data_IF_457911645422
#
_entry.id   IF_457911645422
#
_cell.length_a   1.000
_cell.length_b   1.000
_cell.length_c   1.000
_cell.angle_alpha   90.00
_cell.angle_beta   90.00
_cell.angle_gamma   90.00
#
_symmetry.space_group_name_H-M   'P 1'
#
loop_
_entity.id
_entity.type
_entity.pdbx_description
1 polymer ?
#
# COMPACT_ATOMS: atom_id res chain seq x y z
N UNK A 1 -1.81 8.29 -3.23
CA UNK A 1 -0.61 7.43 -2.21
C UNK A 1 -1.94 6.25 -1.18
N UNK A 2 -3.19 6.26 -1.07
CA UNK A 2 -3.68 5.15 -0.25
C UNK A 2 -3.96 3.86 -2.02
N UNK A 3 -3.79 4.63 -2.72
CA UNK A 3 -4.00 3.86 -4.29
C UNK A 3 -4.15 2.78 -4.11
N UNK A 4 -3.38 1.74 -3.64
CA UNK A 4 -3.12 0.52 -4.17
C UNK A 4 -3.88 -0.53 -2.93
N UNK A 5 -4.14 0.09 -2.20
CA UNK A 5 -5.18 -0.99 -1.29
C UNK A 5 -6.49 -0.56 -1.89
N UNK A 6 -7.07 0.14 -2.88
CA UNK A 6 -8.30 0.35 -3.15
C UNK A 6 -8.90 -0.78 -4.54
N UNK A 7 -7.66 -1.18 -4.83
CA UNK A 7 -7.91 -2.56 -5.86
C UNK A 7 -8.16 -3.88 -4.67
N UNK A 8 -7.11 -3.89 -4.23
CA UNK A 8 -7.42 -4.93 -3.48
C UNK A 8 -8.95 -4.79 -2.57
N UNK A 9 -9.36 -3.83 -1.79
CA UNK A 9 -10.70 -3.43 -1.22
C UNK A 9 -11.81 -3.20 -2.43
N UNK A 10 -11.84 -3.04 -4.10
CA UNK A 10 -12.43 -3.27 -5.10
C UNK A 10 -12.40 -4.73 -5.28
N UNK A 11 -11.82 -5.48 -4.93
CA UNK A 11 -12.36 -7.09 -4.85
C UNK A 11 -12.93 -7.56 -3.98
N UNK A 12 -13.09 -6.96 -2.74
CA UNK A 12 -13.52 -7.30 -1.56
C UNK A 12 -14.57 -6.90 -1.93
N UNK A 13 -15.17 -5.81 -2.45
CA UNK A 13 -16.28 -5.24 -2.79
C UNK A 13 -17.27 -5.84 -3.59
N UNK A 14 -16.70 -6.35 -4.40
CA UNK A 14 -17.89 -7.29 -5.67
C UNK A 14 -18.34 -8.33 -5.09
N UNK A 15 -17.88 -9.15 -3.89
CA UNK A 15 -18.33 -9.95 -3.56
C UNK A 15 -19.02 -9.73 -2.18
N UNK A 16 -18.99 -8.28 -1.31
CA UNK A 16 -20.19 -7.73 -0.34
C UNK A 16 -21.58 -7.45 -1.26
N UNK A 17 -21.54 -7.17 -2.69
CA UNK A 17 -22.49 -6.42 -3.37
C UNK A 17 -23.59 -7.64 -3.87
N UNK A 18 -23.15 -8.92 -3.44
CA UNK A 18 -23.64 -9.90 -4.20
C UNK A 18 -24.17 -11.20 -3.04
N UNK A 19 -23.90 -10.70 -1.89
CA UNK A 19 -24.18 -11.35 -0.56
C UNK A 19 -25.32 -10.57 0.09
N UNK A 20 -25.22 -8.69 -0.36
CA UNK A 20 -26.70 -8.55 0.37
C UNK A 20 -27.75 -7.95 -0.43
N UNK A 21 -27.38 -8.73 -2.01
CA UNK A 21 -28.80 -8.72 -2.71
C UNK A 21 -29.80 -9.34 -2.70
N UNK A 22 -29.87 -10.57 -1.67
CA UNK A 22 -31.30 -11.58 -1.33
C UNK A 22 -31.01 -12.52 -2.23
N UNK A 23 -30.42 -13.02 -3.14
CA UNK A 23 -30.64 -13.74 -4.59
C UNK A 23 -29.68 -15.27 -4.43
N UNK A 24 -30.21 -16.10 -4.10
CA UNK A 24 -29.55 -17.64 -3.59
C UNK A 24 -28.97 -18.10 -5.17
N UNK A 25 -29.31 -17.67 -6.13
CA UNK A 25 -28.57 -18.21 -7.08
C UNK A 25 -27.01 -17.30 -7.40
N UNK A 26 -26.93 -16.01 -6.71
CA UNK A 26 -25.49 -15.43 -6.36
C UNK A 26 -24.93 -16.22 -5.37
N UNK A 27 -25.25 -16.44 -4.30
CA UNK A 27 -24.72 -17.00 -3.40
C UNK A 27 -23.73 -18.04 -4.20
N UNK A 28 -24.46 -19.11 -4.80
CA UNK A 28 -24.02 -20.24 -5.50
C UNK A 28 -23.09 -20.35 -6.44
N UNK A 29 -23.35 -19.31 -7.05
CA UNK A 29 -22.30 -19.26 -7.88
C UNK A 29 -20.79 -18.72 -7.27
N UNK A 30 -20.87 -17.71 -6.18
CA UNK A 30 -19.65 -17.30 -5.58
C UNK A 30 -18.78 -18.28 -4.69
N UNK A 31 -19.96 -19.17 -3.68
CA UNK A 31 -19.79 -20.57 -3.70
C UNK A 31 -18.32 -21.96 -4.41
N UNK A 32 -18.80 -21.41 -5.43
CA UNK A 32 -18.18 -22.32 -6.74
C UNK A 32 -16.87 -21.27 -7.03
N UNK A 33 -16.60 -19.84 -6.77
CA UNK A 33 -15.20 -19.40 -7.25
C UNK A 33 -14.27 -19.91 -6.10
N UNK A 34 -13.00 -20.71 -6.30
CA UNK A 34 -12.14 -20.91 -5.68
C UNK A 34 -11.44 -19.88 -5.05
N UNK A 35 -11.10 -19.77 -3.53
CA UNK A 35 -10.60 -18.82 -2.83
C UNK A 35 -9.01 -19.07 -3.34
N UNK A 36 -7.87 -17.90 -3.37
CA UNK A 36 -6.73 -17.87 -3.60
C UNK A 36 -6.22 -17.28 -2.31
N UNK A 37 -4.67 -17.74 -2.49
CA UNK A 37 -3.51 -17.13 -1.63
C UNK A 37 -3.00 -16.33 -2.63
N UNK A 38 -2.51 -14.90 -2.03
CA UNK A 38 -1.83 -14.11 -3.19
C UNK A 38 -1.12 -13.05 -2.60
N UNK A 39 0.21 -12.94 -3.08
CA UNK A 39 1.24 -11.92 -2.45
C UNK A 39 1.26 -10.80 -3.49
N UNK A 40 0.43 -9.41 -3.97
CA UNK A 40 1.20 -8.55 -4.87
C UNK A 40 1.97 -7.22 -4.16
N UNK A 41 2.55 -7.00 -5.24
CA UNK A 41 3.46 -5.67 -5.12
C UNK A 41 2.19 -4.71 -5.58
N UNK A 42 2.03 -3.72 -4.81
CA UNK A 42 1.14 -2.84 -4.95
C UNK A 42 1.66 -0.92 -4.81
N UNK A 43 1.60 -0.32 -5.90
CA UNK A 43 2.34 0.62 -5.90
C UNK A 43 1.34 1.90 -6.23
N UNK A 44 2.10 2.82 -5.61
CA UNK A 44 1.26 4.40 -6.27
C UNK A 44 2.27 5.48 -6.98
N UNK A 45 2.24 5.76 -7.95
CA UNK A 45 3.13 7.25 -8.96
C UNK A 45 2.86 8.12 -8.10
N UNK A 46 3.90 9.15 -8.35
CA UNK A 46 3.79 10.68 -7.97
C UNK A 46 2.84 10.98 -9.25
N UNK A 47 2.28 12.66 -9.22
CA UNK A 47 1.45 13.11 -10.46
C UNK A 47 2.87 13.20 -11.56
N UNK A 48 3.94 13.79 -11.19
CA UNK A 48 5.08 13.45 -12.27
C UNK A 48 5.02 12.30 -12.90
N UNK A 49 4.70 11.32 -12.63
CA UNK A 49 4.61 9.90 -12.76
C UNK A 49 6.48 8.95 -13.04
N UNK A 50 7.12 9.53 -11.91
CA UNK A 50 8.58 9.23 -11.79
C UNK A 50 9.18 8.50 -10.83
N UNK A 51 8.63 8.46 -9.67
CA UNK A 51 8.52 8.22 -8.69
C UNK A 51 7.12 6.98 -8.04
N UNK A 52 7.36 6.29 -7.28
CA UNK A 52 6.90 5.81 -6.82
C UNK A 52 6.43 5.77 -5.52
N UNK A 53 5.32 6.77 -4.70
CA UNK A 53 5.75 7.45 -3.37
C UNK A 53 4.60 6.08 -2.51
N UNK A 54 4.09 5.28 -2.87
CA UNK A 54 3.24 4.26 -2.47
C UNK A 54 4.08 3.01 -2.44
N UNK A 55 4.90 2.00 -1.79
CA UNK A 55 5.23 0.99 -2.72
C UNK A 55 4.79 -0.31 -1.14
N UNK A 56 3.61 -1.18 -1.31
CA UNK A 56 2.95 -2.24 -0.58
C UNK A 56 3.51 -3.78 -1.25
N UNK A 57 3.77 -4.44 0.07
CA UNK A 57 3.58 -5.85 0.02
C UNK A 57 2.17 -6.18 0.61
N UNK A 58 1.48 -6.73 -0.29
CA UNK A 58 -0.06 -7.24 0.33
C UNK A 58 -0.13 -8.56 0.34
N UNK A 59 -0.67 -9.31 0.95
CA UNK A 59 -1.09 -11.17 1.26
C UNK A 59 -2.19 -10.92 1.95
N UNK A 60 -2.92 -11.59 0.97
CA UNK A 60 -4.41 -12.18 1.21
C UNK A 60 -4.38 -13.92 1.32
N UNK A 61 -4.38 -14.61 2.52
CA UNK A 61 -5.38 -15.61 2.49
C UNK A 61 -6.60 -16.16 2.44
N UNK A 62 -6.96 -16.07 1.33
CA UNK A 62 -8.35 -16.48 1.37
C UNK A 62 -8.85 -18.08 1.85
N UNK A 63 -7.87 -18.74 2.18
CA UNK A 63 -8.59 -19.94 3.12
C UNK A 63 -9.14 -19.70 4.76
N UNK A 64 -7.50 -18.90 5.17
CA UNK A 64 -7.86 -18.31 6.65
C UNK A 64 -8.46 -17.29 6.67
N UNK A 65 -8.82 -16.17 5.97
CA UNK A 65 -9.52 -15.50 6.09
C UNK A 65 -8.56 -14.19 6.88
N UNK A 66 -7.27 -14.21 6.33
CA UNK A 66 -6.37 -13.30 7.07
C UNK A 66 -5.79 -12.33 5.99
N UNK A 67 -5.11 -10.89 5.89
CA UNK A 67 -4.62 -10.35 5.15
C UNK A 67 -3.11 -9.52 5.83
N UNK A 68 -2.16 -9.64 4.95
CA UNK A 68 -0.93 -8.50 6.14
C UNK A 68 -0.74 -7.69 4.75
N UNK A 69 -0.09 -6.45 5.21
CA UNK A 69 0.16 -5.27 4.23
C UNK A 69 1.68 -4.45 5.22
N UNK A 70 2.53 -4.61 4.06
CA UNK A 70 3.56 -4.09 4.72
C UNK A 70 3.68 -3.02 3.93
N UNK A 71 3.91 -1.84 4.20
CA UNK A 71 4.47 -0.48 3.94
C UNK A 71 5.94 -0.44 3.36
N UNK A 72 6.59 -0.40 2.39
CA UNK A 72 7.96 -0.35 2.44
C UNK A 72 8.05 1.25 2.23
N UNK A 73 8.87 1.92 3.19
CA UNK A 73 8.71 3.81 2.85
C UNK A 73 9.32 3.95 1.62
N UNK A 74 9.02 5.14 1.75
CA UNK A 74 9.33 5.40 -0.41
C UNK A 74 11.14 5.98 -0.10
N UNK A 75 11.35 5.87 0.71
CA UNK A 75 12.96 6.58 0.87
C UNK A 75 13.87 5.80 1.59
N UNK A 76 13.58 3.88 1.44
CA UNK A 76 14.17 3.12 1.85
C UNK A 76 15.56 3.22 1.30
N UNK A 77 16.42 2.90 1.75
CA UNK A 77 17.95 2.67 1.21
C UNK A 77 17.75 1.42 -0.15
N UNK A 78 18.58 2.16 -0.80
CA UNK A 78 19.04 0.72 -1.81
C UNK A 78 20.23 1.17 -2.44
N UNK A 79 21.03 -0.34 -2.90
CA UNK A 79 22.63 -0.12 -3.32
C UNK A 79 22.17 -0.12 -4.92
N UNK A 80 21.98 0.42 -6.15
CA UNK A 80 21.92 0.03 -7.29
C UNK A 80 22.53 0.19 -8.41
N UNK A 81 23.51 -0.40 -9.08
CA UNK A 81 24.84 -0.46 -9.72
C UNK A 81 25.88 0.70 -9.17
N UNK A 82 26.16 0.32 -7.79
CA UNK A 82 26.88 1.19 -6.92
C UNK A 82 26.59 2.37 -6.80
N UNK A 83 25.54 2.87 -6.40
CA UNK A 83 24.68 4.09 -6.15
C UNK A 83 23.95 3.99 -4.91
N UNK A 84 23.78 4.64 -3.78
CA UNK A 84 22.78 4.78 -3.08
C UNK A 84 21.71 5.60 -3.48
N UNK A 85 20.36 4.90 -3.78
CA UNK A 85 19.55 5.15 -4.18
C UNK A 85 18.05 5.30 -3.13
N UNK A 86 16.43 5.82 -3.32
CA UNK A 86 15.67 5.72 -2.59
C UNK A 86 15.11 4.83 -3.17
N UNK A 87 14.48 3.82 -2.85
CA UNK A 87 13.42 2.61 -3.38
C UNK A 87 12.72 3.71 -4.50
N UNK A 88 11.91 4.72 -4.21
CA UNK A 88 10.85 5.21 -5.03
C UNK A 88 11.84 5.27 -6.21
N UNK A 89 12.61 5.85 -6.25
CA UNK A 89 13.66 6.35 -7.71
C UNK A 89 13.85 5.37 -8.61
N UNK A 90 13.69 3.78 -8.15
CA UNK A 90 13.79 2.71 -9.02
C UNK A 90 13.11 2.70 -10.19
N UNK A 91 11.67 2.61 -9.51
CA UNK A 91 10.45 2.69 -11.07
C UNK A 91 10.88 3.87 -12.29
N UNK A 92 11.30 4.81 -11.87
CA UNK A 92 11.47 5.85 -12.88
C UNK A 92 12.78 5.26 -13.52
N UNK A 93 13.42 4.80 -13.29
CA UNK A 93 14.92 4.32 -13.70
C UNK A 93 14.83 3.19 -14.45
N UNK A 94 13.54 2.36 -14.54
CA UNK A 94 13.62 1.03 -14.85
C UNK A 94 13.03 1.60 -16.34
N UNK A 95 12.26 2.49 -16.09
CA UNK A 95 10.93 3.07 -16.98
C UNK A 95 12.08 3.92 -18.03
N UNK A 96 13.24 4.63 -17.74
CA UNK A 96 13.96 4.97 -18.44
C UNK A 96 14.85 4.11 -19.47
N UNK A 97 15.21 2.95 -18.88
CA UNK A 97 16.07 2.03 -19.60
C UNK A 97 14.94 0.75 -20.54
N UNK A 98 14.34 0.74 -19.98
CA UNK A 98 12.91 0.26 -20.56
C UNK A 98 12.59 0.91 -22.15
N UNK A 99 12.82 2.42 -22.28
CA UNK A 99 11.96 2.81 -23.27
C UNK A 99 12.57 2.73 -24.39
N UNK A 100 13.36 1.86 -25.04
CA UNK A 100 12.98 0.98 -26.13
C UNK A 100 11.93 -0.48 -26.43
N UNK A 101 11.47 -0.60 -25.08
CA UNK A 101 10.44 -1.30 -25.15
C UNK A 101 8.56 -1.23 -25.63
N UNK A 102 8.13 -2.12 -25.96
CA UNK A 102 6.86 -1.92 -26.96
C UNK A 102 5.69 -0.96 -25.48
N UNK A 103 5.98 -1.48 -24.27
CA UNK A 103 5.16 -1.17 -23.11
C UNK A 103 6.35 -0.57 -21.52
N UNK A 104 7.20 0.73 -21.73
CA UNK A 104 8.19 0.81 -20.63
C UNK A 104 7.89 1.10 -19.48
N UNK A 105 6.66 1.27 -19.34
CA UNK A 105 5.96 1.14 -18.09
C UNK A 105 5.45 -0.11 -17.09
N UNK A 106 4.92 -1.27 -18.14
CA UNK A 106 5.25 -2.45 -17.89
C UNK A 106 6.27 -3.10 -17.39
N UNK A 107 7.34 -3.06 -18.43
CA UNK A 107 8.53 -3.50 -17.85
C UNK A 107 9.36 -3.10 -17.13
N UNK A 108 9.23 -1.71 -16.57
CA UNK A 108 9.84 -1.16 -15.27
C UNK A 108 9.06 -1.39 -14.19
N UNK A 109 7.70 -2.15 -14.26
CA UNK A 109 7.18 -2.53 -13.33
C UNK A 109 7.56 -3.97 -12.63
N UNK A 110 8.12 -4.97 -14.21
CA UNK A 110 8.46 -6.36 -13.88
C UNK A 110 9.54 -6.43 -13.72
N UNK A 111 10.57 -5.93 -14.00
CA UNK A 111 11.79 -5.09 -13.10
C UNK A 111 11.62 -5.00 -11.76
N UNK A 112 10.93 -3.91 -11.48
CA UNK A 112 10.76 -3.85 -10.02
C UNK A 112 10.86 -4.84 -9.54
N UNK A 113 9.69 -5.51 -9.49
CA UNK A 113 8.83 -6.63 -9.00
C UNK A 113 9.79 -7.67 -8.62
N UNK A 114 10.63 -8.33 -9.58
CA UNK A 114 11.88 -9.17 -10.16
C UNK A 114 12.78 -8.76 -9.14
N UNK A 115 13.02 -6.97 -8.91
CA UNK A 115 14.56 -7.05 -7.75
C UNK A 115 13.80 -7.00 -6.67
N UNK A 116 13.06 -6.76 -6.41
CA UNK A 116 12.20 -6.47 -4.59
C UNK A 116 11.98 -7.85 -4.12
N UNK A 117 11.58 -8.80 -4.54
CA UNK A 117 11.09 -10.01 -4.71
C UNK A 117 12.34 -10.98 -4.08
N UNK A 118 13.40 -10.58 -5.07
CA UNK A 118 14.26 -11.44 -5.48
C UNK A 118 15.02 -10.84 -4.09
N UNK A 119 15.59 -9.72 -3.56
CA UNK A 119 16.13 -9.25 -2.06
C UNK A 119 15.22 -9.40 -1.26
N UNK A 120 14.21 -9.40 -1.05
CA UNK A 120 13.11 -10.09 -0.16
C UNK A 120 12.99 -11.64 -0.04
N UNK A 121 13.60 -11.90 -0.44
CA UNK A 121 13.13 -13.78 -0.35
C UNK A 121 11.45 -14.05 -0.54
N UNK A 122 11.04 -13.45 -0.89
CA UNK A 122 9.67 -13.73 -1.01
C UNK A 122 9.19 -14.26 -2.59
N UNK A 123 7.89 -14.91 -2.97
CA UNK A 123 7.46 -14.79 -4.53
C UNK A 123 5.92 -13.86 -4.39
N UNK A 124 5.81 -13.03 -5.76
CA UNK A 124 4.60 -12.09 -5.83
C UNK A 124 3.97 -13.06 -6.83
N UNK A 125 2.77 -12.87 -6.72
CA UNK A 125 1.66 -13.42 -8.11
C UNK A 125 1.14 -12.46 -8.84
N UNK A 126 1.70 -10.94 -8.69
CA UNK A 126 1.79 -9.50 -9.50
C UNK A 126 2.06 -8.41 -8.91
N UNK A 127 2.04 -7.70 -9.96
CA UNK A 127 2.36 -6.10 -9.52
C UNK A 127 0.85 -5.07 -9.24
N UNK A 128 0.51 -4.28 -9.23
CA UNK A 128 -0.39 -3.27 -9.84
C UNK A 128 0.04 -2.10 -9.58
N UNK A 129 0.20 -1.13 -10.26
CA UNK A 129 0.50 0.40 -9.95
C UNK A 129 -0.74 1.30 -10.82
N UNK A 130 -1.10 1.95 -10.06
CA UNK A 130 -1.98 3.02 -9.56
C UNK A 130 -1.25 4.57 -9.88
N UNK A 131 -2.42 5.49 -10.41
CA UNK A 131 -1.92 6.68 -9.95
C UNK A 131 -2.77 7.15 -9.26
N UNK A 132 -2.69 8.74 -9.50
CA UNK A 132 -3.66 9.62 -7.79
C UNK A 132 -4.83 9.49 -8.58
N UNK A 133 -5.24 9.97 -10.26
CA UNK A 133 -6.56 10.54 -10.11
C UNK A 133 -7.16 8.77 -10.08
N UNK A 134 -6.80 7.64 -10.22
CA UNK A 134 -7.47 6.32 -9.53
C UNK A 134 -8.46 6.43 -8.56
N UNK A 135 -6.95 6.99 -7.48
CA UNK A 135 -7.48 7.11 -5.93
C UNK A 135 -8.83 8.38 -6.23
N UNK A 136 -8.56 9.36 -6.46
CA UNK A 136 -9.56 10.47 -6.00
C UNK A 136 -11.23 10.08 -6.91
N UNK A 137 -10.87 9.57 -8.01
CA UNK A 137 -12.37 9.20 -8.82
C UNK A 137 -12.72 7.68 -7.83
N UNK A 138 -12.07 7.17 -7.57
CA UNK A 138 -12.47 5.76 -6.64
C UNK A 138 -13.29 5.90 -5.33
N UNK A 139 -12.74 7.04 -4.54
CA UNK A 139 -13.04 7.73 -3.19
C UNK A 139 -14.30 8.32 -3.57
N UNK A 140 -14.29 9.47 -4.60
CA UNK A 140 -15.49 9.65 -4.76
C UNK A 140 -16.72 9.00 -5.01
N UNK A 141 -16.18 7.91 -6.27
CA UNK A 141 -17.37 6.48 -6.79
C UNK A 141 -18.07 6.29 -5.51
N UNK A 142 -16.99 6.15 -4.30
CA UNK A 142 -18.01 4.83 -3.09
C UNK A 142 -18.71 6.02 -2.07
N UNK A 143 -19.00 7.48 -2.88
CA UNK A 143 -19.49 8.35 -1.88
C UNK A 143 -18.45 8.57 -0.60
N UNK A 144 -17.26 8.95 -1.27
CA UNK A 144 -16.20 9.12 0.15
C UNK A 144 -16.15 8.22 1.28
N UNK A 145 -14.69 8.63 1.83
CA UNK A 145 -14.28 7.69 3.39
C UNK A 145 -14.59 8.78 4.56
N UNK A 146 -15.25 8.15 5.71
CA UNK A 146 -15.05 8.78 6.81
C UNK A 146 -13.89 8.21 7.54
N UNK A 147 -13.36 9.89 8.12
CA UNK A 147 -11.99 9.44 8.92
C UNK A 147 -11.86 10.64 9.97
N UNK A 148 -10.79 9.55 11.15
CA UNK A 148 -10.78 10.80 12.24
C UNK A 148 -9.60 11.57 11.48
N UNK A 149 -9.87 13.27 11.45
CA UNK A 149 -8.58 13.99 11.21
C UNK A 149 -7.93 14.41 12.31
N UNK A 150 -6.73 14.04 12.72
CA UNK A 150 -6.05 14.25 14.45
C UNK A 150 -5.48 15.65 14.52
N UNK A 151 -5.75 16.13 13.73
CA UNK A 151 -5.28 17.68 13.69
C UNK A 151 -5.87 18.36 12.42
N UNK A 152 -5.73 19.83 12.84
CA UNK A 152 -5.97 21.34 11.76
C UNK A 152 -4.67 20.65 10.66
N UNK A 153 -5.35 20.39 9.39
CA UNK A 153 -3.99 20.24 7.93
C UNK A 153 -4.19 21.44 7.29
N UNK A 154 -2.89 22.66 7.11
CA UNK A 154 -2.97 23.67 6.63
C UNK A 154 -1.55 23.98 5.81
N UNK A 155 -1.71 23.21 4.72
CA UNK A 155 -0.23 23.25 4.01
C UNK A 155 -0.58 23.98 2.18
N UNK A 156 0.57 24.67 1.83
CA UNK A 156 0.36 25.12 0.59
C UNK A 156 1.42 24.34 0.07
N UNK A 157 1.47 23.72 -0.90
CA UNK A 157 2.67 23.16 -2.28
C UNK A 157 2.20 23.76 -3.76
N UNK A 158 2.24 24.98 -4.09
CA UNK A 158 1.98 25.56 -5.44
C UNK A 158 2.16 24.59 -6.65
N UNK A 159 3.85 24.29 -6.86
CA UNK A 159 4.71 23.74 -7.11
C UNK A 159 4.25 21.89 -7.14
N UNK A 160 3.53 21.84 -6.56
CA UNK A 160 2.93 20.14 -6.60
C UNK A 160 1.42 19.97 -6.91
N UNK A 161 1.17 21.98 -6.87
CA UNK A 161 -0.51 21.34 -6.86
C UNK A 161 -1.29 20.97 -5.78
N UNK A 162 -0.47 20.73 -4.46
CA UNK A 162 -0.98 20.41 -3.21
C UNK A 162 -1.43 21.77 -2.61
N UNK A 163 -3.19 21.92 -2.40
CA UNK A 163 -3.34 22.81 -1.24
C UNK A 163 -4.18 21.62 -0.52
N UNK A 164 -3.27 21.77 0.90
CA UNK A 164 -4.34 21.03 2.29
C UNK A 164 -5.05 21.85 3.24
N UNK A 165 -6.44 21.68 3.31
CA UNK A 165 -7.17 22.82 4.23
C UNK A 165 -8.48 21.56 4.78
N UNK A 166 -8.00 21.02 6.26
CA UNK A 166 -8.57 19.95 6.72
C UNK A 166 -8.59 19.86 7.92
N UNK A 167 -10.01 20.24 8.89
CA UNK A 167 -10.10 20.33 10.36
C UNK A 167 -9.93 19.33 11.16
N UNK A 168 -9.28 19.05 12.15
CA UNK A 168 -9.27 18.05 12.95
C UNK A 168 -10.92 17.66 13.15
N UNK A 169 -11.25 16.46 13.51
CA UNK A 169 -12.04 15.54 13.83
C UNK A 169 -12.74 14.55 12.98
N UNK A 170 -13.51 14.26 12.97
CA UNK A 170 -14.18 13.18 12.44
C UNK A 170 -15.34 13.80 11.49
N UNK A 171 -14.90 13.21 10.11
CA UNK A 171 -15.25 13.99 8.77
C UNK A 171 -15.47 12.80 7.73
N UNK A 172 -16.20 13.36 6.89
CA UNK A 172 -16.73 12.45 5.67
C UNK A 172 -16.02 13.11 4.18
N UNK A 173 -14.63 12.32 4.01
CA UNK A 173 -13.52 13.19 2.71
C UNK A 173 -13.97 12.04 1.73
N UNK A 174 -14.29 13.47 0.66
CA UNK A 174 -14.57 12.93 -0.90
C UNK A 174 -13.32 13.04 -1.13
N UNK A 175 -12.75 12.75 -2.48
CA UNK A 175 -11.69 12.27 -3.11
C UNK A 175 -10.35 13.19 -2.84
N UNK A 176 -10.65 14.40 -3.36
CA UNK A 176 -9.31 15.66 -3.14
C UNK A 176 -9.28 15.91 -1.90
N UNK A 177 -10.03 15.68 -0.32
CA UNK A 177 -9.92 15.35 0.55
C UNK A 177 -8.91 14.44 1.09
N UNK A 178 -9.51 13.41 0.46
CA UNK A 178 -8.44 12.28 0.76
C UNK A 178 -6.99 11.96 0.32
N UNK A 179 -7.01 12.61 -1.16
CA UNK A 179 -5.20 13.19 -1.54
C UNK A 179 -5.16 14.23 -0.45
N UNK A 180 -5.69 15.06 0.13
CA UNK A 180 -5.06 15.95 0.95
C UNK A 180 -4.35 15.75 2.32
N UNK A 181 -5.73 14.48 2.82
CA UNK A 181 -5.09 13.41 3.99
C UNK A 181 -3.90 12.73 3.87
N UNK A 182 -3.86 11.69 2.89
CA UNK A 182 -2.53 11.08 2.82
C UNK A 182 -1.67 11.51 2.22
N UNK A 183 -1.50 12.66 1.43
CA UNK A 183 -0.51 13.11 0.86
C UNK A 183 0.42 14.31 2.26
N UNK A 184 -0.47 14.93 3.06
CA UNK A 184 0.29 15.77 4.57
C UNK A 184 1.34 15.27 4.87
N UNK A 185 2.40 15.48 5.07
CA UNK A 185 3.84 15.52 5.74
C UNK A 185 3.99 16.36 6.57
N UNK A 186 4.02 17.79 6.51
CA UNK A 186 4.54 18.78 6.76
C UNK A 186 4.31 19.30 8.51
N UNK A 187 2.96 18.86 8.98
CA UNK A 187 2.31 18.75 9.93
C UNK A 187 3.23 17.94 11.09
N UNK A 188 3.56 16.45 10.51
CA UNK A 188 4.18 15.52 11.41
C UNK A 188 5.65 15.55 11.98
N UNK A 189 5.83 15.16 13.23
CA UNK A 189 7.38 15.45 14.11
C UNK A 189 8.45 14.29 12.73
N UNK A 190 7.48 13.36 12.66
CA UNK A 190 8.28 11.91 11.96
C UNK A 190 8.52 12.42 10.48
N UNK A 191 7.64 13.63 9.94
CA UNK A 191 7.68 13.62 8.55
C UNK A 191 6.95 12.80 7.63
N UNK A 192 7.73 11.96 6.80
CA UNK A 192 7.28 11.16 6.40
C UNK A 192 6.72 9.69 6.84
N UNK A 193 7.26 9.27 7.55
CA UNK A 193 6.77 8.23 8.58
C UNK A 193 5.11 8.46 9.05
N UNK A 194 4.91 10.02 9.74
CA UNK A 194 3.58 10.61 10.09
C UNK A 194 2.46 9.91 9.23
N UNK A 195 3.53 10.53 8.02
CA UNK A 195 2.28 10.27 7.20
C UNK A 195 1.98 8.75 6.30
N UNK A 196 2.84 7.89 6.51
CA UNK A 196 2.45 6.47 6.32
C UNK A 196 1.52 6.13 7.43
N UNK A 197 1.66 6.87 8.87
CA UNK A 197 0.71 6.21 9.43
C UNK A 197 -0.94 7.14 9.13
N UNK A 198 -0.74 8.05 8.61
CA UNK A 198 -1.85 8.95 8.21
C UNK A 198 -2.27 7.51 7.64
N UNK A 199 -1.70 6.87 6.27
CA UNK A 199 -2.11 6.52 5.45
C UNK A 199 -2.80 4.75 5.62
N UNK A 200 -2.16 4.38 6.52
CA UNK A 200 -3.13 3.72 7.42
C UNK A 200 -4.43 3.61 8.18
N UNK A 201 -4.70 4.54 8.36
CA UNK A 201 -5.45 4.72 9.13
C UNK A 201 -6.76 5.39 8.20
N UNK A 202 -6.01 6.06 6.85
CA UNK A 202 -7.16 6.52 5.76
C UNK A 202 -7.65 4.41 5.45
N UNK A 203 -6.16 3.65 4.94
CA UNK A 203 -6.59 2.23 4.88
C UNK A 203 -7.77 1.62 5.33
N UNK A 204 -7.57 1.66 6.36
CA UNK A 204 -8.30 0.83 7.65
C UNK A 204 -9.91 1.50 7.65
N UNK A 205 -9.86 2.44 7.49
CA UNK A 205 -10.97 3.23 7.37
C UNK A 205 -12.07 2.81 5.98
N UNK A 206 -11.35 3.06 4.85
CA UNK A 206 -11.25 2.70 3.63
C UNK A 206 -12.16 1.35 3.14
N UNK A 207 -11.70 0.15 4.50
CA UNK A 207 -11.65 -1.18 4.65
C UNK A 207 -12.91 -1.51 5.00
N UNK A 208 -13.35 -0.59 6.10
CA UNK A 208 -14.09 -0.89 7.06
C UNK A 208 -15.51 -0.30 5.93
N UNK A 209 -15.44 0.77 5.65
CA UNK A 209 -16.15 1.42 4.66
C UNK A 209 -16.88 0.25 3.50
N UNK A 210 -15.93 -0.55 3.34
CA UNK A 210 -16.20 -1.20 2.06
C UNK A 210 -17.29 -2.56 2.77
N UNK A 211 -16.58 -2.98 3.48
CA UNK A 211 -17.18 -4.15 4.48
C UNK A 211 -18.87 -4.02 4.46
N UNK A 212 -19.11 -2.70 4.83
CA UNK A 212 -20.27 -1.90 4.99
C UNK A 212 -21.35 -1.96 3.85
N UNK A 213 -20.84 -2.78 2.31
CA UNK A 213 -21.53 -2.62 1.18
C UNK A 213 -21.44 -1.31 0.30
N UNK A 214 -20.91 -1.92 -1.16
CA UNK A 214 -21.44 -1.07 -2.42
C UNK A 214 -22.34 -1.12 -3.49
N UNK A 215 -23.07 -0.53 -3.62
CA UNK A 215 -24.13 -0.36 -5.01
C UNK A 215 -23.61 -1.14 -6.21
N UNK A 216 -24.38 -1.52 -7.05
CA UNK A 216 -23.68 -1.79 -8.41
C UNK A 216 -23.55 -0.58 -9.37
N UNK A 217 -23.88 0.45 -9.19
CA UNK A 217 -23.48 1.50 -9.73
C UNK A 217 -22.25 1.97 -9.18
N UNK A 218 -21.46 2.15 -7.87
CA UNK A 218 -20.20 2.59 -7.31
C UNK A 218 -19.59 1.50 -7.89
N UNK A 219 -19.38 0.24 -7.78
CA UNK A 219 -18.66 -0.85 -8.34
C UNK A 219 -18.30 -0.57 -9.53
N UNK A 220 -19.52 -0.02 -10.69
CA UNK A 220 -19.24 0.26 -12.14
C UNK A 220 -18.36 1.31 -12.29
N UNK A 221 -18.56 2.31 -11.41
CA UNK A 221 -17.96 3.39 -11.38
C UNK A 221 -16.25 2.90 -10.73
N UNK A 222 -16.20 2.09 -10.08
CA UNK A 222 -14.67 2.06 -9.37
C UNK A 222 -13.84 1.35 -10.52
N UNK A 223 -14.55 -0.01 -11.04
CA UNK A 223 -13.78 -0.79 -11.93
C UNK A 223 -13.47 0.03 -13.16
N UNK A 224 -14.21 1.25 -13.45
CA UNK A 224 -14.28 1.93 -14.47
C UNK A 224 -12.82 2.98 -14.14
N UNK A 225 -12.54 3.42 -13.43
CA UNK A 225 -11.42 4.12 -12.79
C UNK A 225 -10.01 3.01 -13.03
N UNK A 226 -10.40 2.15 -12.25
CA UNK A 226 -9.32 1.11 -11.72
C UNK A 226 -8.84 1.00 -13.47
N UNK A 227 -9.65 0.31 -14.07
CA UNK A 227 -9.11 -0.28 -15.75
C UNK A 227 -8.24 1.05 -16.45
N UNK A 228 -9.14 2.17 -15.98
CA UNK A 228 -8.38 3.48 -16.90
C UNK A 228 -6.77 3.73 -16.38
N UNK A 229 -6.65 3.32 -15.03
CA UNK A 229 -6.00 4.19 -14.10
C UNK A 229 -4.57 3.32 -13.84
N UNK A 230 -4.66 2.18 -14.24
CA UNK A 230 -3.41 1.22 -13.75
C UNK A 230 -2.94 0.76 -14.86
N UNK A 231 -1.83 0.04 -13.90
CA UNK A 231 -1.10 -1.09 -15.01
C UNK A 231 -0.98 -2.22 -13.85
N UNK A 232 -1.37 -3.17 -14.63
CA UNK A 232 -0.87 -4.27 -13.77
C UNK A 232 -0.79 -5.71 -14.48
N UNK A 233 0.02 -6.86 -13.90
CA UNK A 233 0.18 -8.23 -14.72
C UNK A 233 -0.89 -9.25 -14.19
N UNK A 234 -1.97 -8.51 -13.16
CA UNK A 234 -3.56 -9.33 -13.11
C UNK A 234 -4.02 -9.64 -14.44
N UNK A 235 -4.32 -10.80 -14.62
CA UNK A 235 -5.02 -11.27 -15.94
C UNK A 235 -6.73 -10.98 -15.19
N UNK A 236 -7.68 -10.32 -15.72
CA UNK A 236 -9.19 -10.63 -15.77
C UNK A 236 -9.78 -11.75 -14.46
N UNK A 237 -8.95 -12.90 -14.99
CA UNK A 237 -9.24 -14.37 -14.15
C UNK A 237 -8.92 -14.24 -12.81
N UNK A 238 -8.33 -13.58 -12.45
CA UNK A 238 -7.67 -13.67 -11.02
C UNK A 238 -8.60 -12.83 -10.58
N UNK A 239 -9.53 -11.62 -11.11
CA UNK A 239 -9.85 -10.65 -10.11
C UNK A 239 -11.01 -11.79 -9.29
N UNK A 240 -12.30 -12.94 -10.25
CA UNK A 240 -13.24 -13.24 -9.29
C UNK A 240 -12.59 -13.96 -7.66
N UNK A 241 -11.46 -14.50 -7.98
CA UNK A 241 -10.84 -15.01 -6.80
C UNK A 241 -10.10 -14.36 -5.74
N UNK A 242 -9.74 -13.14 -6.31
CA UNK A 242 -9.18 -12.56 -5.20
C UNK A 242 -10.32 -11.42 -4.34
N UNK A 243 -11.08 -11.39 -5.16
CA UNK A 243 -12.09 -11.32 -4.83
C UNK A 243 -13.23 -11.85 -3.71
N UNK A 244 -13.69 -12.91 -3.57
CA UNK A 244 -13.66 -14.03 -3.10
C UNK A 244 -13.11 -13.75 -2.04
N UNK A 245 -11.77 -14.40 -1.92
CA UNK A 245 -10.82 -14.03 -0.28
C UNK A 245 -10.51 -12.82 0.19
N UNK A 246 -10.89 -11.76 -0.44
CA UNK A 246 -10.82 -10.61 0.15
C UNK A 246 -11.57 -10.50 0.66
N UNK A 247 -12.73 -10.52 0.51
CA UNK A 247 -14.53 -10.68 1.10
C UNK A 247 -14.46 -11.50 2.76
N UNK A 248 -13.37 -12.74 2.60
CA UNK A 248 -13.43 -13.47 3.76
C UNK A 248 -12.40 -13.27 4.98
N UNK A 249 -11.56 -11.93 4.75
CA UNK A 249 -10.84 -11.72 5.38
C UNK A 249 -11.49 -10.76 6.23
N UNK A 250 -11.55 -10.97 7.32
CA UNK A 250 -11.89 -9.92 8.69
C UNK A 250 -10.80 -9.25 9.24
N UNK A 251 -11.62 -7.85 9.47
CA UNK A 251 -10.55 -6.90 10.17
C UNK A 251 -9.74 -6.64 11.62
N UNK A 252 -10.16 -8.08 11.66
CA UNK A 252 -9.37 -8.34 13.28
C UNK A 252 -8.55 -9.02 12.96
N UNK A 253 -8.64 -9.62 11.96
CA UNK A 253 -7.60 -10.43 11.47
C UNK A 253 -6.60 -10.08 10.32
N UNK A 254 -6.83 -9.20 9.94
CA UNK A 254 -6.06 -8.21 8.93
C UNK A 254 -5.00 -7.32 9.75
N UNK A 255 -3.57 -7.29 9.65
CA UNK A 255 -2.50 -6.40 9.79
C UNK A 255 -1.98 -4.94 8.53
N UNK A 256 -1.82 -3.81 8.87
CA UNK A 256 -0.83 -3.33 8.22
C UNK A 256 0.02 -2.47 9.15
N UNK A 257 1.24 -2.70 8.50
CA UNK A 257 2.36 -2.01 9.08
C UNK A 257 3.64 -1.15 8.44
N UNK A 258 4.33 -0.73 9.00
CA UNK A 258 5.88 -0.08 8.35
C UNK A 258 6.81 -1.39 8.43
N UNK A 259 7.18 -1.47 7.32
CA UNK A 259 8.65 -2.66 7.16
C UNK A 259 9.49 -2.13 8.64
N UNK A 260 10.07 -2.68 8.84
CA UNK A 260 11.19 -2.41 10.32
C UNK A 260 12.39 -2.07 9.69
N UNK A 261 12.67 -0.74 10.48
CA UNK A 261 13.87 -0.21 10.17
C UNK A 261 13.85 1.00 11.01
N UNK A 262 14.75 2.49 10.36
CA UNK A 262 14.96 3.70 10.95
C UNK A 262 14.98 4.31 10.02
N UNK A 263 15.35 5.74 10.15
CA UNK A 263 15.58 6.92 9.30
C UNK A 263 16.78 7.16 9.80
N UNK A 264 18.28 7.16 8.44
CA UNK A 264 19.40 7.67 9.01
C UNK A 264 19.34 9.00 8.94
N UNK A 265 20.32 9.71 10.15
CA UNK A 265 20.11 11.44 10.25
C UNK A 265 21.35 11.96 9.38
N UNK A 266 21.94 11.22 8.64
CA UNK A 266 22.66 11.77 7.87
C UNK A 266 22.65 12.02 5.94
N UNK A 267 21.56 10.97 5.87
CA UNK A 267 21.20 11.05 4.04
C UNK A 267 19.88 10.78 4.09
N UNK A 268 18.90 10.64 5.08
CA UNK A 268 17.26 11.08 4.67
C UNK A 268 17.25 9.63 4.41
N UNK A 269 18.29 8.66 4.57
CA UNK A 269 17.33 7.23 3.77
C UNK A 269 16.48 6.74 4.96
N UNK A 270 15.55 5.69 4.72
CA UNK A 270 15.33 4.60 5.88
C UNK A 270 15.83 3.57 5.54
N UNK A 271 16.60 3.01 6.43
CA UNK A 271 17.45 1.36 6.64
C UNK A 271 16.38 0.69 7.39
N UNK A 272 16.23 -0.31 6.48
CA UNK A 272 15.42 -1.53 7.15
C UNK A 272 16.31 -2.23 8.15
N UNK A 273 15.33 -3.31 8.97
CA UNK A 273 15.96 -3.44 10.28
C UNK A 273 16.24 -5.39 9.37
N UNK A 274 17.57 -5.74 9.65
CA UNK A 274 17.32 -7.22 9.04
C UNK A 274 16.52 -8.12 9.75
N UNK A 275 17.08 -8.58 10.96
CA UNK A 275 16.38 -9.10 12.06
C UNK A 275 14.69 -9.06 12.27
N UNK A 276 14.02 -7.76 11.93
CA UNK A 276 12.66 -7.06 11.81
C UNK A 276 11.94 -7.46 10.43
N UNK A 277 13.14 -7.28 9.29
CA UNK A 277 12.12 -8.14 8.13
C UNK A 277 12.20 -9.57 8.03
N UNK A 278 13.62 -10.11 8.53
CA UNK A 278 13.17 -11.31 8.37
C UNK A 278 12.35 -12.03 9.11
N UNK A 279 11.85 -11.50 10.13
CA UNK A 279 10.50 -11.77 11.11
C UNK A 279 9.31 -11.35 10.35
N UNK A 280 8.98 -10.18 10.03
CA UNK A 280 7.60 -9.86 8.86
C UNK A 280 7.65 -10.38 7.76
N UNK A 281 8.29 -11.03 7.43
CA UNK A 281 8.19 -11.54 5.88
C UNK A 281 8.32 -13.28 6.38
N UNK A 282 8.68 -13.89 7.56
CA UNK A 282 8.05 -15.02 7.48
C UNK A 282 7.07 -15.53 8.57
N UNK A 283 6.23 -14.79 8.93
CA UNK A 283 5.34 -14.43 10.34
C UNK A 283 4.56 -13.82 8.78
N UNK A 284 4.09 -13.37 8.04
CA UNK A 284 3.47 -12.53 7.07
C UNK A 284 3.29 -12.94 5.79
N UNK A 285 4.30 -13.48 5.29
CA UNK A 285 4.26 -13.44 3.59
C UNK A 285 5.21 -14.56 3.35
N UNK A 286 5.10 -15.64 4.40
CA UNK A 286 5.43 -17.20 3.98
C UNK A 286 7.31 -17.21 3.09
N UNK A 287 8.01 -16.35 3.96
CA UNK A 287 9.31 -16.00 3.20
C UNK A 287 10.10 -17.77 3.49
N UNK A 288 10.41 -18.21 2.58
CA UNK A 288 11.05 -20.14 2.86
C UNK A 288 12.03 -19.86 2.71
N UNK A 289 13.21 -18.61 2.20
CA UNK A 289 14.33 -18.61 2.44
C UNK A 289 15.13 -17.57 2.82
N UNK A 290 16.10 -17.22 3.46
CA UNK A 290 16.23 -15.94 4.38
C UNK A 290 16.55 -14.60 3.21
N UNK A 291 15.72 -13.55 3.92
CA UNK A 291 16.03 -12.53 3.25
C UNK A 291 17.37 -11.95 2.91
N UNK A 292 17.76 -12.14 1.79
CA UNK A 292 19.13 -11.67 1.23
C UNK A 292 18.96 -10.15 1.26
N UNK A 293 19.94 -9.47 2.29
CA UNK A 293 19.67 -7.71 2.24
C UNK A 293 20.80 -7.88 1.27
N UNK A 294 21.23 -8.23 0.99
CA UNK A 294 22.99 -8.00 0.48
C UNK A 294 22.50 -7.70 -1.39
N UNK A 295 21.60 -8.51 -1.89
CA UNK A 295 21.29 -8.28 -3.24
C UNK A 295 20.77 -6.48 -3.73
N UNK A 296 19.54 -5.86 -2.86
CA UNK A 296 19.30 -4.61 -2.81
C UNK A 296 19.83 -3.71 -1.91
N UNK A 297 19.90 -4.04 -0.99
CA UNK A 297 20.52 -3.27 0.33
C UNK A 297 22.07 -3.72 0.53
N UNK A 298 22.78 -4.10 -0.33
CA UNK A 298 24.05 -4.47 -0.50
C UNK A 298 24.53 -2.37 -1.03
N UNK A 299 25.41 -2.07 0.36
CA UNK A 299 26.18 -1.07 -0.11
C UNK A 299 26.67 -0.49 1.12
N UNK A 300 27.76 0.07 1.13
CA UNK A 300 28.46 0.77 2.29
C UNK A 300 27.33 1.96 2.64
N UNK A 301 27.24 1.44 3.78
CA UNK A 301 26.13 1.23 5.04
C UNK A 301 27.47 1.99 5.57
N UNK A 302 27.53 3.43 5.81
CA UNK A 302 28.20 4.36 7.13
C UNK A 302 28.13 3.51 8.70
N UNK A 303 28.67 3.85 9.33
CA UNK A 303 28.45 3.28 10.69
C UNK A 303 27.36 3.45 10.92
N UNK A 304 26.44 4.59 11.15
CA UNK A 304 25.25 4.39 11.56
C UNK A 304 24.00 3.61 10.86
N UNK A 305 24.43 3.55 9.94
CA UNK A 305 23.15 2.91 8.45
C UNK A 305 23.56 1.36 8.53
N UNK A 306 24.69 1.09 9.41
CA UNK A 306 25.17 -0.29 9.46
C UNK A 306 24.94 -0.50 10.92
N UNK A 307 24.35 0.25 11.75
CA UNK A 307 24.02 -0.30 13.39
C UNK A 307 22.72 -0.17 13.40
N UNK A 308 22.06 0.80 12.20
CA UNK A 308 20.39 0.71 12.28
C UNK A 308 20.20 -0.30 11.80
N UNK A 309 20.53 -0.70 10.37
CA UNK A 309 20.55 -2.32 9.77
C UNK A 309 20.98 -3.34 10.76
N UNK A 310 21.84 -4.24 11.82
CA UNK A 310 22.12 -4.68 12.38
C UNK A 310 21.63 -4.96 13.60
N UNK A 311 20.70 -3.57 14.39
CA UNK A 311 20.01 -3.28 15.54
C UNK A 311 19.11 -4.40 16.17
N UNK A 312 19.34 -5.05 17.05
CA UNK A 312 18.53 -5.73 17.78
C UNK A 312 17.28 -5.66 17.52
N UNK A 313 16.07 -6.47 17.08
CA UNK A 313 14.80 -6.20 16.68
C UNK A 313 13.55 -6.44 18.12
N UNK A 314 13.14 -5.77 18.42
CA UNK A 314 11.98 -5.76 19.76
C UNK A 314 10.67 -6.10 19.50
N UNK A 315 10.02 -7.23 18.91
CA UNK A 315 8.74 -7.54 18.07
C UNK A 315 7.70 -6.55 19.07
N UNK A 316 6.88 -5.75 18.39
CA UNK A 316 6.15 -5.11 18.86
C UNK A 316 4.89 -6.24 18.30
N UNK A 317 3.61 -5.81 19.23
CA UNK A 317 2.20 -6.40 18.76
C UNK A 317 1.92 -5.52 17.47
N UNK A 318 1.37 -5.51 16.46
CA UNK A 318 0.68 -4.94 15.31
C UNK A 318 -0.77 -4.90 15.51
N UNK A 319 -1.07 -3.40 15.92
CA UNK A 319 -2.73 -3.55 15.81
C UNK A 319 -3.43 -4.00 14.62
N UNK A 320 -4.37 -4.60 14.34
CA UNK A 320 -5.24 -4.80 13.80
C UNK A 320 -5.66 -3.99 12.90
N UNK A 321 -6.57 -3.92 11.95
CA UNK A 321 -7.29 -3.09 11.03
C UNK A 321 -8.20 -2.36 11.73
N UNK A 322 -9.37 -3.44 12.51
CA UNK A 322 -10.24 -2.92 13.34
C UNK A 322 -9.99 -1.87 13.99
N UNK A 323 -8.86 -2.40 15.17
CA UNK A 323 -8.44 -1.21 15.56
C UNK A 323 -8.04 -0.28 15.20
N UNK A 324 -7.30 -0.18 14.09
CA UNK A 324 -6.40 1.53 13.46
C UNK A 324 -7.90 1.88 13.20
N UNK A 325 -8.94 1.21 12.47
CA UNK A 325 -10.36 1.81 12.05
C UNK A 325 -11.23 2.96 13.25
N UNK A 326 -10.81 1.99 14.42
CA UNK A 326 -11.95 2.32 15.37
C UNK A 326 -11.08 3.67 16.48
N UNK A 327 -9.86 3.04 16.44
CA UNK A 327 -8.90 4.00 17.60
C UNK A 327 -8.04 4.78 17.01
N UNK A 328 -7.68 4.97 15.78
CA UNK A 328 -6.59 5.60 14.84
C UNK A 328 -4.96 5.08 15.35
N UNK A 329 -4.16 5.90 14.65
CA UNK A 329 -2.77 5.40 15.37
C UNK A 329 -2.47 6.76 15.77
N UNK A 330 -1.74 6.82 17.20
CA UNK A 330 -1.06 8.32 17.51
C UNK A 330 -0.05 8.67 17.28
N UNK A 331 -0.28 10.02 16.16
CA UNK A 331 0.59 10.69 15.40
C UNK A 331 0.97 12.20 15.66
N UNK A 332 1.83 12.01 15.83
CA UNK A 332 2.72 13.37 16.90
C UNK A 332 2.83 14.25 15.80
N UNK A 333 2.43 15.49 16.04
CA UNK A 333 2.50 16.92 15.41
C UNK A 333 3.27 17.84 15.90
N UNK A 334 4.26 18.65 15.24
CA UNK A 334 4.51 19.59 15.05
C UNK A 334 3.40 20.56 15.82
N UNK A 335 4.38 21.40 17.08
CA UNK A 335 3.47 22.21 17.74
C UNK A 335 3.42 23.90 17.01
#
# INVERSE_FOLDING_TARGET
MAYSFLVLCLLIVSSVVITNSGTTAAEVVFAAIPKTDKTLLVLGKDRVGNNTDVIFLARIDGEEGKAAVMQLPRDTYVSYNDKEVKLNSLYGRFKKEAAGEKNPEYAALERLEEVLTSALGIKTDGFILMDLDCFVESVDAIGGVTVEVPYDMVYDDPVQGLHINLRAGKQLLNGEQAEQFVRCRSIYIRADLGRIDAQKIFIAALISKLKDGLTVGQLVSVAGSVLEHTVTSLGLSDLPSLAVSAAEVSLSSAVIFTAPGSTDSRGGFYVLNRDGMKRMLSDYFDAEEAFDPDRLFRGYFNDEARGLYERPYTPEMLPSMESIAENGIDISVKK
#
